data_IF_664294736041
#
_entry.id   IF_664294736041
#
_cell.length_a   1.000
_cell.length_b   1.000
_cell.length_c   1.000
_cell.angle_alpha   90.00
_cell.angle_beta   90.00
_cell.angle_gamma   90.00
#
_symmetry.space_group_name_H-M   'P 1'
#
loop_
_entity.id
_entity.type
_entity.pdbx_description
1 polymer ?
#
# COMPACT_ATOMS: atom_id res chain seq x y z
N UNK A 1 -0.10 21.91 -8.74
CA UNK A 1 0.32 21.12 -9.51
C UNK A 1 -1.16 20.05 -9.84
N UNK A 2 -1.79 20.22 -11.00
CA UNK A 2 -2.62 19.59 -11.35
C UNK A 2 -2.73 18.41 -11.99
N UNK A 3 -3.38 17.55 -10.86
CA UNK A 3 -3.15 15.80 -11.25
C UNK A 3 -4.32 15.44 -12.17
N UNK A 4 -3.75 14.77 -13.31
CA UNK A 4 -4.77 14.43 -14.72
C UNK A 4 -4.85 13.02 -14.46
N UNK A 5 -6.19 12.52 -14.08
CA UNK A 5 -6.45 11.05 -13.89
C UNK A 5 -7.51 10.73 -15.10
N UNK A 6 -6.95 9.73 -15.77
CA UNK A 6 -7.22 9.15 -17.40
C UNK A 6 -7.43 7.93 -17.15
N UNK A 7 -8.79 7.42 -17.38
CA UNK A 7 -9.33 5.95 -16.78
C UNK A 7 -9.16 5.58 -18.75
N UNK A 8 -8.32 3.94 -18.84
CA UNK A 8 -8.11 3.28 -19.72
C UNK A 8 -9.08 2.26 -20.34
N UNK A 9 -10.81 1.93 -20.66
CA UNK A 9 -11.24 0.91 -20.31
C UNK A 9 -10.56 -0.63 -20.97
N UNK A 10 -9.89 -0.30 -22.24
CA UNK A 10 -9.70 -0.88 -23.19
C UNK A 10 -7.87 -1.75 -22.69
N UNK A 11 -8.09 -1.20 -21.56
CA UNK A 11 -6.24 -1.27 -21.00
C UNK A 11 -6.46 -2.00 -19.70
N UNK A 12 -7.77 -1.96 -19.21
CA UNK A 12 -7.79 -2.59 -17.66
C UNK A 12 -6.98 -1.40 -16.70
N UNK A 13 -6.58 -0.08 -17.08
CA UNK A 13 -5.85 0.42 -15.98
C UNK A 13 -6.19 1.78 -15.52
N UNK A 14 -6.43 2.42 -14.85
CA UNK A 14 -5.94 4.23 -14.11
C UNK A 14 -4.49 4.39 -14.75
N UNK A 15 -4.86 5.85 -15.08
CA UNK A 15 -3.28 6.72 -15.50
C UNK A 15 -3.75 7.98 -14.24
N UNK A 16 -2.42 7.43 -13.23
CA UNK A 16 -2.13 8.86 -12.84
C UNK A 16 -0.93 9.74 -13.57
N UNK A 17 -1.03 11.34 -13.60
CA UNK A 17 0.36 11.71 -13.68
C UNK A 17 0.32 12.85 -13.07
N UNK A 18 1.37 13.25 -12.52
CA UNK A 18 1.72 14.73 -11.55
C UNK A 18 2.77 15.03 -11.55
N UNK A 19 3.71 16.21 -11.34
CA UNK A 19 5.04 16.17 -10.93
C UNK A 19 6.15 15.25 -11.22
N UNK A 20 5.98 14.84 -12.47
CA UNK A 20 6.78 14.32 -13.52
C UNK A 20 6.84 13.19 -13.26
N UNK A 21 5.72 12.40 -12.59
CA UNK A 21 5.42 11.13 -12.54
C UNK A 21 4.47 10.68 -13.25
N UNK A 22 4.58 9.10 -13.62
CA UNK A 22 3.54 8.67 -13.96
C UNK A 22 3.14 7.22 -13.11
N UNK A 23 1.96 7.05 -12.76
CA UNK A 23 1.23 5.99 -11.63
C UNK A 23 0.21 5.29 -12.63
N UNK A 24 0.69 3.91 -12.74
CA UNK A 24 -0.46 3.32 -13.90
C UNK A 24 -1.04 2.09 -12.60
N UNK A 25 -2.44 2.37 -12.36
CA UNK A 25 -2.90 1.40 -11.30
C UNK A 25 -3.95 0.19 -12.03
N UNK A 26 -3.77 -0.98 -11.78
CA UNK A 26 -4.68 -2.17 -12.44
C UNK A 26 -5.65 -2.00 -10.85
N UNK A 27 -7.34 -1.61 -11.04
CA UNK A 27 -7.73 -2.11 -9.62
C UNK A 27 -7.36 -1.74 -8.46
N UNK A 28 -7.30 -2.00 -7.30
CA UNK A 28 -6.83 -1.84 -5.65
C UNK A 28 -6.16 -2.81 -5.65
N UNK A 29 -5.35 -3.51 -6.97
CA UNK A 29 -4.42 -4.45 -6.44
C UNK A 29 -3.26 -4.34 -7.01
N UNK A 30 -2.41 -3.65 -7.80
CA UNK A 30 -1.55 -3.73 -8.60
C UNK A 30 -1.12 -2.26 -8.77
N UNK A 31 0.06 -1.51 -8.72
CA UNK A 31 0.54 -0.45 -8.95
C UNK A 31 1.64 -0.66 -9.75
N UNK A 32 2.18 0.49 -10.93
CA UNK A 32 3.42 0.61 -11.64
C UNK A 32 3.91 2.01 -11.73
N UNK A 33 5.30 2.40 -10.89
CA UNK A 33 5.65 3.52 -10.68
C UNK A 33 7.28 3.86 -11.42
N UNK A 34 7.45 3.57 -12.89
CA UNK A 34 8.84 3.70 -13.22
C UNK A 34 9.00 2.22 -13.50
N UNK A 35 10.76 1.97 -12.62
CA UNK A 35 10.87 0.40 -12.58
C UNK A 35 10.25 -0.07 -11.25
N UNK A 36 9.63 0.50 -10.20
CA UNK A 36 8.68 0.12 -8.78
C UNK A 36 7.37 -0.44 -8.98
N UNK A 37 7.11 -1.30 -8.50
CA UNK A 37 5.98 -2.43 -9.08
C UNK A 37 5.81 -3.05 -7.51
N UNK A 38 4.01 -2.44 -7.18
CA UNK A 38 3.53 -2.86 -5.87
C UNK A 38 2.11 -3.71 -6.10
N UNK A 39 2.44 -4.44 -5.60
CA UNK A 39 0.95 -5.48 -5.59
C UNK A 39 0.66 -5.57 -4.45
N UNK A 40 -0.64 -5.30 -4.42
CA UNK A 40 -1.46 -5.68 -3.08
C UNK A 40 -2.49 -7.42 -2.59
N UNK A 41 -2.65 -7.43 -1.44
CA UNK A 41 -3.06 -8.82 -1.18
C UNK A 41 -4.24 -8.40 -0.23
N UNK A 42 -5.59 -9.18 -0.89
CA UNK A 42 -6.72 -8.65 0.32
C UNK A 42 -7.78 -9.62 0.61
N UNK A 43 -7.80 -10.28 1.51
CA UNK A 43 -8.99 -11.07 2.11
C UNK A 43 -10.05 -10.44 2.26
N UNK A 44 -11.10 -10.40 1.48
CA UNK A 44 -12.42 -9.67 1.34
C UNK A 44 -12.14 -8.53 0.91
N UNK A 45 -12.52 -7.38 1.56
CA UNK A 45 -12.76 -5.92 1.13
C UNK A 45 -11.00 -5.59 2.11
N UNK A 46 -10.26 -6.07 2.83
CA UNK A 46 -9.33 -5.54 3.85
C UNK A 46 -8.07 -6.75 3.30
N UNK A 47 -6.88 -5.45 3.23
CA UNK A 47 -5.47 -5.45 2.86
C UNK A 47 -4.78 -6.15 3.73
N UNK A 48 -4.30 -7.66 3.58
CA UNK A 48 -3.66 -8.18 4.62
C UNK A 48 -2.03 -8.21 3.94
N UNK A 49 -1.77 -7.90 2.79
CA UNK A 49 0.00 -7.67 2.91
C UNK A 49 -0.31 -6.75 1.40
N UNK A 50 1.07 -6.32 1.35
CA UNK A 50 1.93 -5.62 -0.06
C UNK A 50 3.41 -6.59 -0.50
N UNK A 51 3.51 -6.59 -1.54
CA UNK A 51 4.56 -6.96 -2.17
C UNK A 51 5.15 -5.74 -3.00
N UNK A 52 6.71 -5.08 -2.87
CA UNK A 52 7.09 -4.25 -3.48
C UNK A 52 8.53 -4.73 -4.03
N UNK A 53 8.73 -4.17 -5.27
CA UNK A 53 10.16 -4.80 -6.10
C UNK A 53 10.39 -3.77 -6.75
N UNK A 54 11.95 -3.51 -7.53
CA UNK A 54 12.27 -2.45 -8.25
C UNK A 54 13.03 -3.18 -8.93
N UNK A 55 13.01 -3.24 -10.68
CA UNK A 55 13.74 -3.83 -11.21
C UNK A 55 15.39 -3.73 -10.90
N UNK A 56 16.34 -4.74 -11.17
CA UNK A 56 16.31 -5.79 -11.32
C UNK A 56 16.22 -6.50 -9.70
N UNK A 57 15.99 -5.84 -8.75
CA UNK A 57 15.74 -6.52 -7.25
C UNK A 57 14.93 -6.99 -7.14
N UNK A 58 15.24 -8.29 -5.74
CA UNK A 58 14.04 -9.27 -5.52
C UNK A 58 12.81 -8.46 -4.61
N UNK A 59 11.80 -9.28 -4.92
CA UNK A 59 10.28 -8.73 -4.13
C UNK A 59 10.50 -9.04 -2.79
N UNK A 60 10.19 -7.66 -1.65
CA UNK A 60 9.51 -7.75 -0.27
C UNK A 60 8.45 -8.26 -0.37
N UNK A 61 8.21 -8.82 0.87
CA UNK A 61 6.58 -8.93 1.16
C UNK A 61 6.44 -8.45 2.71
N UNK A 62 5.50 -7.77 3.03
CA UNK A 62 5.20 -7.06 4.38
C UNK A 62 3.38 -7.47 4.82
N UNK A 63 3.64 -7.42 5.45
CA UNK A 63 2.22 -8.49 6.47
C UNK A 63 1.47 -7.32 6.86
N UNK A 64 0.44 -7.03 6.81
CA UNK A 64 -0.94 -6.38 7.82
C UNK A 64 -1.74 -6.74 8.67
N UNK A 65 -1.39 -6.33 9.66
CA UNK A 65 -2.54 -7.46 10.82
C UNK A 65 -3.20 -6.22 11.29
N UNK A 66 -4.54 -6.59 10.92
CA UNK A 66 -5.76 -5.22 11.49
C UNK A 66 -6.62 -5.65 12.46
N UNK A 67 -6.72 -4.69 13.58
CA UNK A 67 -8.07 -4.68 14.12
C UNK A 67 -9.19 -5.01 14.30
N UNK A 68 -10.33 -5.39 14.78
CA UNK A 68 -11.79 -5.60 14.32
C UNK A 68 -12.16 -4.55 14.18
N UNK A 69 -12.06 -3.17 14.17
CA UNK A 69 -12.13 -1.98 13.41
C UNK A 69 -11.61 -2.02 12.07
N UNK A 70 -11.03 -2.48 11.44
CA UNK A 70 -10.25 -2.55 10.35
C UNK A 70 -8.58 -1.88 10.22
N UNK A 71 -8.75 -1.29 11.28
CA UNK A 71 -7.20 -0.67 11.27
C UNK A 71 -6.42 -1.23 11.12
N UNK A 72 -5.11 -1.02 10.58
CA UNK A 72 -3.85 -1.94 10.73
C UNK A 72 -3.06 -1.22 11.82
N UNK A 73 -2.81 -1.79 12.69
CA UNK A 73 -1.96 -2.07 14.12
C UNK A 73 -0.48 -2.45 13.88
N UNK A 74 -0.49 -3.16 13.20
CA UNK A 74 1.07 -3.74 13.27
C UNK A 74 1.09 -4.32 11.84
N UNK A 75 2.60 -4.08 11.11
CA UNK A 75 2.82 -4.71 9.94
C UNK A 75 4.50 -5.61 10.35
N UNK A 76 4.42 -6.66 9.81
CA UNK A 76 5.56 -7.24 9.80
C UNK A 76 6.34 -7.47 8.94
N UNK A 77 7.46 -7.86 8.63
CA UNK A 77 8.29 -8.55 7.44
C UNK A 77 8.00 -9.63 6.83
N UNK A 78 8.74 -10.52 6.30
CA UNK A 78 8.45 -11.46 5.55
C UNK A 78 8.86 -12.49 6.24
N UNK A 79 9.84 -12.35 7.53
CA UNK A 79 10.32 -13.28 8.48
C UNK A 79 8.90 -13.30 9.62
N UNK A 80 7.88 -12.72 9.61
CA UNK A 80 7.08 -12.23 10.65
C UNK A 80 7.95 -11.37 11.82
N UNK A 81 9.36 -10.60 11.56
CA UNK A 81 9.43 -10.00 12.61
C UNK A 81 8.95 -8.20 12.63
N UNK A 82 8.05 -7.76 13.69
CA UNK A 82 7.32 -6.12 14.07
C UNK A 82 8.27 -5.13 12.80
N UNK A 83 7.71 -4.50 11.92
CA UNK A 83 8.31 -3.54 11.74
C UNK A 83 7.79 -2.10 11.72
N UNK A 84 6.29 -2.24 11.86
CA UNK A 84 5.77 -0.92 12.30
C UNK A 84 4.64 -1.18 13.37
N UNK A 85 4.33 -0.34 14.09
CA UNK A 85 2.61 -0.58 15.35
C UNK A 85 2.13 1.18 15.33
N UNK A 86 1.18 0.88 14.93
CA UNK A 86 -0.04 2.19 15.31
C UNK A 86 -1.12 1.49 16.50
N UNK A 87 -0.77 2.91 17.46
CA UNK A 87 -1.94 2.32 18.05
C UNK A 87 -2.84 3.57 18.38
N UNK A 88 -4.44 3.36 18.21
CA UNK A 88 -4.97 4.86 18.08
C UNK A 88 -6.20 4.56 19.73
N UNK A 89 -6.58 6.10 20.10
CA UNK A 89 -7.22 5.91 20.78
C UNK A 89 -8.69 5.19 19.69
N UNK A 90 -9.87 5.45 21.25
CA UNK A 90 -10.91 4.77 20.89
C UNK A 90 -11.91 5.30 19.84
N UNK A 91 -11.46 6.80 19.22
CA UNK A 91 -12.15 7.85 18.05
C UNK A 91 -11.05 7.96 17.05
N UNK A 92 -10.02 7.18 17.07
CA UNK A 92 -9.80 7.22 15.64
C UNK A 92 -8.00 7.43 15.43
N UNK A 93 -7.99 8.84 16.95
CA UNK A 93 -6.10 9.49 16.81
C UNK A 93 -5.58 8.07 17.07
N UNK A 94 -4.09 8.81 16.24
CA UNK A 94 -2.96 8.02 16.72
C UNK A 94 -2.43 8.38 18.17
N UNK A 95 -2.15 7.34 18.44
CA UNK A 95 -1.86 7.57 20.26
C UNK A 95 -0.71 7.24 20.53
N UNK A 96 0.08 6.16 19.52
CA UNK A 96 1.12 5.91 19.65
C UNK A 96 1.67 5.54 18.05
N UNK A 97 3.19 5.43 17.80
CA UNK A 97 3.71 5.43 16.22
C UNK A 97 5.05 4.53 16.88
N UNK A 98 5.48 3.80 16.51
CA UNK A 98 6.63 2.64 16.40
C UNK A 98 7.11 2.30 15.07
N UNK A 99 8.16 2.51 13.75
CA UNK A 99 8.44 2.32 12.82
C UNK A 99 7.98 3.62 11.99
N UNK A 100 7.77 2.91 10.75
CA UNK A 100 7.70 3.35 9.64
C UNK A 100 6.19 2.68 8.81
N UNK A 101 5.22 2.68 8.63
CA UNK A 101 4.12 2.35 8.05
C UNK A 101 4.23 1.96 6.24
N UNK A 102 4.22 0.71 5.73
CA UNK A 102 5.36 1.15 4.68
C UNK A 102 3.82 1.13 3.31
N UNK A 103 2.28 1.38 4.06
CA UNK A 103 1.57 1.92 3.52
C UNK A 103 0.99 3.34 3.56
N UNK A 104 0.89 4.41 2.48
CA UNK A 104 0.09 5.64 3.21
C UNK A 104 -1.41 5.60 2.99
N UNK A 105 -2.09 4.73 2.52
CA UNK A 105 -3.58 4.39 2.87
C UNK A 105 -4.12 4.28 4.03
N UNK A 106 -4.09 5.41 5.04
CA UNK A 106 -5.15 4.69 6.19
C UNK A 106 -6.59 4.59 5.92
#
# INVERSE_FOLDING_TARGET
MDEATTYNPAAHYQKETGGGVTILFVGGHYEVKGSEITKYYFAGSTRIAMRTYTIPQSMTVEYFLTDHLGSTSLSTDSGGNKIAELRYTAWGEIRYTWGTTPTNYT
#
